data_IF_141822305506
#
_entry.id   IF_141822305506
#
_cell.length_a   1.000
_cell.length_b   1.000
_cell.length_c   1.000
_cell.angle_alpha   90.00
_cell.angle_beta   90.00
_cell.angle_gamma   90.00
#
_symmetry.space_group_name_H-M   'P 1'
#
loop_
_entity.id
_entity.type
_entity.pdbx_description
1 polymer ?
#
# COMPACT_ATOMS: atom_id res chain seq x y z
N UNK A 1 -24.80 2.80 61.97
CA UNK A 1 -23.02 2.66 62.04
C UNK A 1 -22.48 1.51 60.95
N UNK A 2 -23.47 0.67 60.17
CA UNK A 2 -22.56 -0.27 59.44
C UNK A 2 -23.56 -0.85 58.20
N UNK A 3 -23.22 -0.18 56.84
CA UNK A 3 -23.46 -0.82 55.84
C UNK A 3 -23.13 0.21 54.33
N UNK A 4 -22.09 1.30 54.53
CA UNK A 4 -21.47 1.84 53.60
C UNK A 4 -19.98 2.01 52.94
N UNK A 5 -19.72 0.85 53.26
CA UNK A 5 -18.30 0.28 52.75
C UNK A 5 -17.99 -0.91 51.59
N UNK A 6 -18.51 -0.77 50.86
CA UNK A 6 -18.02 -1.68 49.36
C UNK A 6 -18.07 -1.07 48.24
N UNK A 7 -17.21 0.25 48.52
CA UNK A 7 -16.73 0.68 47.51
C UNK A 7 -15.72 -0.41 46.83
N UNK A 8 -15.90 -1.22 46.18
CA UNK A 8 -15.33 -2.40 44.75
C UNK A 8 -14.95 -1.46 43.93
N UNK A 9 -13.01 -1.79 44.68
CA UNK A 9 -12.03 -1.48 44.28
C UNK A 9 -11.94 -2.51 42.53
N UNK A 10 -12.44 -1.91 41.60
CA UNK A 10 -11.86 -2.34 39.98
C UNK A 10 -10.36 -1.74 40.25
N UNK A 11 -10.08 -2.89 40.60
CA UNK A 11 -8.72 -2.85 40.54
C UNK A 11 -8.17 -3.04 38.70
N UNK A 12 -7.74 -1.98 38.36
CA UNK A 12 -7.10 -1.83 37.00
C UNK A 12 -6.23 -2.87 37.30
N UNK A 13 -5.81 -3.71 35.64
CA UNK A 13 -5.01 -4.69 35.44
C UNK A 13 -3.43 -3.66 35.64
N UNK A 14 -2.62 -4.32 36.39
CA UNK A 14 -1.32 -3.74 36.60
C UNK A 14 -0.22 -3.92 35.55
N UNK A 15 -0.83 -4.49 34.43
CA UNK A 15 0.25 -4.54 33.16
C UNK A 15 -0.79 -3.85 31.71
N UNK A 16 0.37 -3.58 31.72
CA UNK A 16 -0.32 -2.93 29.98
C UNK A 16 -0.40 -3.66 28.80
N UNK A 17 -1.42 -4.58 28.55
CA UNK A 17 -1.63 -5.64 27.37
C UNK A 17 -0.31 -5.68 26.31
N UNK A 18 -0.10 -6.82 26.46
CA UNK A 18 0.73 -7.08 25.61
C UNK A 18 0.08 -7.32 23.47
N UNK A 19 0.57 -6.11 22.92
CA UNK A 19 0.07 -6.08 21.82
C UNK A 19 1.22 -6.61 20.61
N UNK A 20 0.05 -7.70 19.83
CA UNK A 20 0.86 -8.38 18.91
C UNK A 20 0.89 -7.54 17.25
N UNK A 21 1.53 -7.64 16.50
CA UNK A 21 1.21 -6.87 15.19
C UNK A 21 0.80 -7.78 13.96
N UNK A 22 -0.52 -7.24 13.47
CA UNK A 22 -0.72 -8.17 12.59
C UNK A 22 -0.15 -8.13 10.71
N UNK A 23 0.35 -9.22 10.75
CA UNK A 23 1.35 -9.42 9.52
C UNK A 23 1.42 -8.62 8.03
N UNK A 24 -0.52 -8.41 8.13
CA UNK A 24 -0.80 -8.37 6.59
C UNK A 24 -1.50 -6.78 6.47
N UNK A 25 -1.76 -6.38 7.61
CA UNK A 25 -2.12 -4.93 7.61
C UNK A 25 -1.16 -3.98 8.53
N UNK A 26 -0.22 -4.89 9.04
CA UNK A 26 0.53 -4.11 10.39
C UNK A 26 -0.13 -3.00 11.69
N UNK A 27 -1.43 -3.25 11.38
CA UNK A 27 -2.49 -3.08 13.26
C UNK A 27 -1.84 -3.93 14.02
N UNK A 28 -2.04 -2.88 15.34
CA UNK A 28 -1.65 -3.81 16.47
C UNK A 28 -3.04 -4.36 17.27
N UNK A 29 -2.77 -5.80 17.75
CA UNK A 29 -4.00 -6.81 17.68
C UNK A 29 -3.74 -7.28 18.98
N UNK A 30 -4.48 -7.37 20.32
CA UNK A 30 -4.71 -7.80 21.61
C UNK A 30 -5.09 -9.34 20.98
N UNK A 31 -3.74 -10.18 21.44
CA UNK A 31 -4.30 -11.86 21.39
C UNK A 31 -5.26 -12.31 21.93
N UNK A 32 -6.13 -11.82 23.02
CA UNK A 32 -7.15 -12.29 23.75
C UNK A 32 -8.39 -11.39 23.10
N UNK A 33 -8.27 -10.06 22.20
CA UNK A 33 -9.33 -9.64 21.35
C UNK A 33 -9.34 -10.17 19.56
N UNK A 34 -8.53 -10.75 19.16
CA UNK A 34 -8.32 -10.62 17.72
C UNK A 34 -9.43 -11.63 17.02
N UNK A 35 -9.91 -11.41 16.35
CA UNK A 35 -10.48 -11.84 15.08
C UNK A 35 -10.39 -13.01 15.00
N UNK A 36 -9.24 -13.83 14.35
CA UNK A 36 -8.84 -14.58 14.39
C UNK A 36 -7.25 -14.76 14.56
N UNK A 37 -6.79 -15.42 14.43
CA UNK A 37 -5.52 -16.54 15.04
C UNK A 37 -5.22 -17.84 13.44
N UNK A 38 -3.71 -17.92 13.29
CA UNK A 38 -3.32 -18.74 11.88
C UNK A 38 -1.93 -19.07 12.70
N UNK A 39 -1.47 -20.37 12.77
CA UNK A 39 -0.49 -20.97 12.67
C UNK A 39 0.05 -21.35 11.50
N UNK A 40 1.82 -20.82 11.57
CA UNK A 40 2.28 -21.19 10.40
C UNK A 40 3.80 -20.57 10.75
N UNK A 41 4.80 -21.71 10.37
CA UNK A 41 6.41 -22.42 10.81
C UNK A 41 6.58 -22.44 12.57
N UNK A 42 5.53 -22.67 13.16
CA UNK A 42 5.66 -22.75 14.75
C UNK A 42 5.61 -21.69 15.53
N UNK A 43 5.04 -20.17 14.32
CA UNK A 43 4.45 -18.96 15.47
C UNK A 43 3.17 -18.77 14.78
N UNK A 44 2.49 -17.95 16.25
CA UNK A 44 0.59 -18.00 16.11
C UNK A 44 0.93 -16.17 15.81
N UNK A 45 -0.03 -16.71 14.67
CA UNK A 45 -0.34 -14.68 14.69
C UNK A 45 -1.60 -14.45 14.89
N UNK A 46 -1.77 -13.70 15.26
CA UNK A 46 -3.51 -12.85 15.18
C UNK A 46 -3.70 -11.40 14.30
N UNK A 47 -4.58 -12.09 14.11
CA UNK A 47 -5.19 -10.67 12.90
C UNK A 47 -6.18 -9.80 13.69
N UNK A 48 -6.71 -8.65 13.17
CA UNK A 48 -7.69 -7.21 13.13
C UNK A 48 -8.36 -7.78 12.26
N UNK A 49 -8.71 -8.67 11.59
CA UNK A 49 -9.84 -8.79 10.58
C UNK A 49 -9.91 -10.49 10.17
N UNK A 50 -11.11 -10.75 9.38
CA UNK A 50 -11.25 -12.47 8.73
C UNK A 50 -10.56 -12.04 7.24
N UNK A 51 -10.64 -10.87 6.74
CA UNK A 51 -10.11 -10.49 5.74
C UNK A 51 -8.34 -10.64 5.87
N UNK A 52 -8.24 -10.51 7.15
CA UNK A 52 -6.43 -10.64 7.04
C UNK A 52 -6.13 -12.06 7.32
N UNK A 53 -6.89 -12.79 7.80
CA UNK A 53 -7.02 -14.01 7.92
C UNK A 53 -6.93 -14.87 6.54
N UNK A 54 -7.57 -14.91 5.64
CA UNK A 54 -7.55 -14.85 4.52
C UNK A 54 -6.64 -14.68 3.07
N UNK A 55 -5.87 -13.31 3.46
CA UNK A 55 -5.08 -13.28 3.00
C UNK A 55 -3.39 -13.77 3.36
N UNK A 56 -3.30 -14.05 4.38
CA UNK A 56 -2.30 -14.57 4.95
C UNK A 56 -2.43 -16.09 4.68
N UNK A 57 -3.67 -17.19 4.67
CA UNK A 57 -3.88 -18.31 4.76
C UNK A 57 -3.25 -18.61 3.06
N UNK A 58 -3.77 -17.29 2.09
CA UNK A 58 -3.38 -17.81 0.70
C UNK A 58 -1.83 -17.60 0.35
N UNK A 59 -0.82 -17.08 0.63
CA UNK A 59 0.00 -16.89 0.42
C UNK A 59 1.19 -16.68 2.07
N UNK A 60 1.34 -17.09 2.66
CA UNK A 60 1.72 -16.35 4.42
C UNK A 60 3.35 -16.40 4.53
N UNK A 61 3.79 -16.85 3.35
CA UNK A 61 5.69 -16.65 3.17
C UNK A 61 5.65 -15.06 2.93
N UNK A 62 4.60 -14.36 2.08
CA UNK A 62 4.51 -12.66 1.54
C UNK A 62 4.60 -11.91 2.78
N UNK A 63 4.36 -12.58 4.37
CA UNK A 63 3.53 -11.31 5.16
C UNK A 63 4.64 -12.05 6.35
N UNK A 64 5.27 -13.43 6.27
CA UNK A 64 6.30 -13.95 7.46
C UNK A 64 7.57 -13.40 6.92
N UNK A 65 8.57 -12.97 7.29
CA UNK A 65 10.00 -12.33 7.22
C UNK A 65 10.43 -10.87 6.59
N UNK A 66 9.27 -9.92 6.78
CA UNK A 66 9.88 -9.00 6.44
C UNK A 66 9.38 -7.74 8.05
N UNK A 67 10.49 -7.89 8.63
CA UNK A 67 10.79 -6.51 9.05
C UNK A 67 11.01 -5.01 8.44
N UNK A 68 9.79 -4.58 7.64
CA UNK A 68 10.36 -3.21 7.54
C UNK A 68 9.44 -2.24 8.80
N UNK A 69 9.88 -0.88 9.79
CA UNK A 69 9.63 -0.15 10.35
C UNK A 69 10.01 0.91 9.36
N UNK A 70 9.17 1.11 8.47
CA UNK A 70 9.33 2.49 7.51
C UNK A 70 8.86 2.18 6.04
N UNK A 71 7.98 2.55 5.74
CA UNK A 71 7.42 2.27 3.81
C UNK A 71 8.31 1.61 2.97
N UNK A 72 7.57 0.78 2.50
CA UNK A 72 8.11 0.25 1.05
C UNK A 72 7.25 0.00 0.04
N UNK A 73 6.97 0.81 -1.29
CA UNK A 73 6.13 0.54 -1.87
C UNK A 73 6.65 -0.60 -2.60
N UNK A 74 6.04 -1.37 -3.17
CA UNK A 74 5.94 -2.88 -4.01
C UNK A 74 6.92 -2.28 -4.80
N UNK A 75 7.30 -3.68 -5.34
CA UNK A 75 8.72 -3.77 -6.34
C UNK A 75 8.14 -2.50 -7.79
N UNK A 76 8.27 -1.80 -8.09
CA UNK A 76 8.13 -0.75 -9.27
C UNK A 76 9.71 -1.07 -9.49
N UNK A 77 9.85 -1.90 -10.66
CA UNK A 77 10.86 -1.71 -11.78
C UNK A 77 11.54 -0.46 -11.09
N UNK A 78 13.23 -1.18 -11.16
CA UNK A 78 14.53 0.18 -11.11
C UNK A 78 14.01 0.73 -12.12
N UNK A 79 13.08 1.63 -12.84
CA UNK A 79 13.28 2.22 -13.92
C UNK A 79 14.35 3.22 -13.69
N UNK A 80 15.67 3.10 -14.24
CA UNK A 80 17.01 4.36 -13.97
C UNK A 80 16.28 5.10 -14.47
N UNK A 81 16.31 6.13 -13.90
CA UNK A 81 16.00 7.54 -14.05
C UNK A 81 15.76 9.08 -12.89
N UNK A 82 15.40 9.92 -12.72
CA UNK A 82 15.24 11.01 -11.85
C UNK A 82 13.37 10.67 -11.40
N UNK A 83 13.46 10.69 -10.21
CA UNK A 83 11.86 10.59 -9.19
C UNK A 83 11.52 11.63 -8.97
N UNK A 84 10.84 12.43 -9.40
CA UNK A 84 10.04 13.51 -8.76
C UNK A 84 9.01 13.51 -7.64
N UNK A 85 9.12 14.43 -6.53
CA UNK A 85 7.26 14.08 -5.56
C UNK A 85 6.32 14.99 -6.56
N UNK A 86 5.25 14.75 -6.45
CA UNK A 86 3.97 14.99 -6.57
C UNK A 86 3.37 16.73 -6.06
N UNK A 87 4.24 16.85 -4.86
CA UNK A 87 3.89 17.67 -4.26
C UNK A 87 5.00 18.80 -3.86
N UNK A 88 6.15 18.36 -4.27
CA UNK A 88 7.54 19.25 -4.04
C UNK A 88 8.17 18.80 -5.13
N UNK A 89 7.87 19.45 -6.32
CA UNK A 89 8.89 19.05 -8.08
C UNK A 89 10.59 19.87 -7.65
N UNK A 90 10.77 20.27 -6.55
CA UNK A 90 12.06 20.34 -6.34
C UNK A 90 12.77 19.59 -6.07
N UNK A 91 12.13 18.60 -5.12
CA UNK A 91 12.86 16.88 -4.69
C UNK A 91 12.88 16.54 -6.30
N UNK A 92 14.34 15.89 -6.66
CA UNK A 92 14.55 15.07 -7.58
C UNK A 92 15.80 14.06 -7.29
N UNK A 93 15.01 13.39 -7.38
CA UNK A 93 16.53 12.09 -6.48
C UNK A 93 16.52 10.47 -7.52
N UNK A 94 18.09 10.64 -7.80
CA UNK A 94 18.19 9.24 -8.45
C UNK A 94 18.05 7.74 -7.53
N UNK A 95 16.41 7.33 -8.16
CA UNK A 95 15.77 6.27 -7.72
C UNK A 95 14.36 6.47 -6.99
N UNK A 96 14.00 5.32 -6.68
CA UNK A 96 12.71 5.70 -5.80
C UNK A 96 12.45 5.18 -4.70
N UNK A 97 11.87 6.31 -3.88
CA UNK A 97 11.71 6.40 -2.27
C UNK A 97 10.82 7.33 -2.10
N UNK A 98 11.20 8.08 -0.48
CA UNK A 98 9.91 8.97 0.29
C UNK A 98 10.51 10.26 0.00
N UNK A 99 9.72 11.01 -0.13
CA UNK A 99 9.93 12.60 -0.15
C UNK A 99 10.30 12.72 0.98
N UNK A 100 12.01 13.73 1.56
CA UNK A 100 12.28 14.20 2.98
C UNK A 100 11.34 15.56 3.19
N UNK A 101 10.82 15.87 2.49
CA UNK A 101 9.47 17.25 3.10
C UNK A 101 8.15 16.30 3.36
N UNK A 102 7.76 15.48 2.45
CA UNK A 102 6.46 15.60 3.21
C UNK A 102 6.07 13.44 3.17
N UNK A 103 7.40 13.23 2.83
CA UNK A 103 7.17 11.68 3.10
C UNK A 103 6.25 10.37 2.61
N UNK A 104 5.78 11.33 1.00
CA UNK A 104 4.79 10.61 0.11
C UNK A 104 6.19 9.86 -0.63
N UNK A 105 5.68 8.79 -1.87
CA UNK A 105 6.53 8.33 -2.73
C UNK A 105 7.07 8.91 -3.57
N UNK A 106 8.10 9.06 -4.08
CA UNK A 106 8.43 9.62 -5.71
C UNK A 106 7.89 8.68 -6.80
N UNK A 107 7.58 9.72 -7.78
CA UNK A 107 7.41 9.22 -8.85
C UNK A 107 8.19 9.69 -9.59
N UNK A 108 7.89 8.64 -11.35
CA UNK A 108 9.26 8.58 -12.15
C UNK A 108 8.98 9.65 -13.01
N UNK A 109 10.09 10.78 -13.00
CA UNK A 109 10.01 12.37 -14.19
C UNK A 109 9.58 11.65 -15.58
N UNK A 110 10.50 10.45 -15.66
CA UNK A 110 10.49 9.87 -17.00
C UNK A 110 9.42 8.64 -17.07
N UNK A 111 8.78 8.72 -17.65
CA UNK A 111 7.66 7.68 -18.22
C UNK A 111 8.75 6.83 -19.03
N UNK A 112 9.32 5.75 -18.96
CA UNK A 112 9.69 4.42 -20.09
C UNK A 112 8.55 4.12 -20.11
N UNK A 113 7.68 4.65 -20.90
CA UNK A 113 7.11 3.95 -21.89
C UNK A 113 7.51 2.82 -22.81
N UNK A 114 7.84 1.88 -22.19
CA UNK A 114 8.13 0.77 -22.48
C UNK A 114 7.58 1.00 -24.64
N UNK A 115 8.32 0.89 -25.24
CA UNK A 115 7.88 0.99 -26.64
C UNK A 115 6.82 -0.22 -27.40
N UNK A 116 5.99 -1.07 -26.12
CA UNK A 116 4.81 -1.73 -26.36
C UNK A 116 4.22 -1.30 -27.42
N UNK A 117 4.06 -1.49 -28.31
CA UNK A 117 2.48 -1.17 -29.10
C UNK A 117 1.41 -1.07 -28.74
N UNK A 118 0.81 -0.03 -27.69
CA UNK A 118 -0.28 -0.24 -27.16
C UNK A 118 -1.48 0.54 -28.20
N UNK A 119 -2.28 -0.93 -28.58
CA UNK A 119 -3.22 -0.81 -29.74
C UNK A 119 -4.03 0.04 -29.76
N UNK A 120 -4.76 0.55 -28.25
CA UNK A 120 -5.26 2.27 -28.30
C UNK A 120 -5.29 3.09 -29.10
N UNK A 121 -3.52 3.28 -28.83
CA UNK A 121 -2.92 4.79 -29.45
C UNK A 121 -3.08 4.02 -31.40
N UNK A 122 -2.77 3.12 -31.47
CA UNK A 122 -2.22 2.68 -32.86
C UNK A 122 -4.13 2.86 -33.69
N UNK A 123 -5.37 2.40 -32.81
CA UNK A 123 -6.85 2.44 -33.24
C UNK A 123 -7.49 4.00 -33.08
N UNK A 124 -6.47 4.78 -32.16
CA UNK A 124 -7.32 6.12 -32.16
C UNK A 124 -6.40 7.00 -33.32
N UNK A 125 -5.23 6.64 -33.71
CA UNK A 125 -4.23 7.20 -34.56
C UNK A 125 -4.80 6.68 -36.50
N UNK A 126 -5.50 5.50 -36.45
CA UNK A 126 -6.16 5.27 -37.20
C UNK A 126 -7.95 6.22 -37.37
N UNK A 127 -8.24 5.91 -36.63
CA UNK A 127 -9.30 6.74 -36.84
C UNK A 127 -9.69 8.48 -36.68
N UNK A 128 -8.35 9.08 -36.07
CA UNK A 128 -8.33 10.41 -36.11
C UNK A 128 -7.33 10.51 -37.89
N UNK A 129 -6.75 9.26 -38.44
CA UNK A 129 -6.60 10.03 -39.94
C UNK A 129 -7.69 9.50 -40.87
N UNK A 130 -8.41 8.72 -40.59
CA UNK A 130 -9.74 8.50 -41.63
C UNK A 130 -10.69 9.41 -41.40
N UNK A 131 -10.89 10.32 -40.38
CA UNK A 131 -11.71 11.19 -40.02
C UNK A 131 -10.83 12.58 -40.70
N UNK A 132 -9.56 12.92 -40.91
CA UNK A 132 -8.80 13.91 -41.28
C UNK A 132 -8.50 13.82 -43.33
N UNK A 133 -9.14 12.67 -43.36
CA UNK A 133 -9.14 12.38 -44.97
C UNK A 133 -10.74 12.84 -45.55
N UNK A 134 -11.49 12.35 -44.57
CA UNK A 134 -13.07 12.49 -45.20
C UNK A 134 -13.32 14.02 -44.67
N UNK A 135 -12.35 14.69 -44.09
CA UNK A 135 -12.27 15.66 -44.26
C UNK A 135 -11.61 17.36 -45.14
N UNK A 136 -10.95 16.50 -45.10
CA UNK A 136 -9.92 17.35 -46.54
C UNK A 136 -10.50 18.14 -47.36
N UNK A 137 -11.60 17.18 -48.33
CA UNK A 137 -12.09 17.79 -49.41
C UNK A 137 -13.17 18.97 -49.46
N UNK A 138 -13.77 19.05 -47.82
CA UNK A 138 -14.61 20.01 -47.27
C UNK A 138 -13.76 21.29 -47.22
N UNK A 139 -12.48 21.05 -46.86
CA UNK A 139 -11.24 22.52 -47.14
C UNK A 139 -10.88 22.55 -47.99
N UNK A 140 -10.44 22.02 -48.84
CA UNK A 140 -10.23 22.20 -50.43
C UNK A 140 -10.81 22.82 -51.43
N UNK A 141 -12.22 23.05 -50.60
CA UNK A 141 -13.67 23.51 -52.05
C UNK A 141 -14.04 24.81 -51.27
#
# INVERSE_FOLDING_TARGET
MDDLVQLGTFGMPSRPPEFETDPVCLMKVLPETAVGKYEHKGRTYYFCSLRCVERFRANPDRFVGSPKPGGLNPPSEIVQGFYTCPMHPEIRQPGPGSCPKCGMALEPEMITAEEEENPELTDMTRRFWIGAGLSLPVFIL
#
